data_IF_272050918639
#
_entry.id   IF_272050918639
#
_cell.length_a   1.000
_cell.length_b   1.000
_cell.length_c   1.000
_cell.angle_alpha   90.00
_cell.angle_beta   90.00
_cell.angle_gamma   90.00
#
_symmetry.space_group_name_H-M   'P 1'
#
loop_
_entity.id
_entity.type
_entity.pdbx_description
1 polymer ?
#
# COMPACT_ATOMS: atom_id res chain seq x y z
N UNK A 1 8.32 -11.83 16.75
CA UNK A 1 8.28 -10.80 17.55
C UNK A 1 7.55 -9.98 16.13
N UNK A 2 6.13 -9.78 16.38
CA UNK A 2 5.39 -8.84 15.00
C UNK A 2 5.79 -7.31 14.71
N UNK A 3 5.56 -7.01 13.38
CA UNK A 3 5.79 -5.93 12.71
C UNK A 3 5.27 -5.23 13.69
N UNK A 4 4.35 -5.16 13.96
CA UNK A 4 3.85 -3.68 15.09
C UNK A 4 4.58 -3.89 16.17
N UNK A 5 5.17 -4.30 16.67
CA UNK A 5 6.04 -4.09 17.99
C UNK A 5 7.09 -3.12 18.32
N UNK A 6 7.69 -2.97 17.04
CA UNK A 6 8.70 -1.91 16.87
C UNK A 6 7.91 -0.33 16.43
N UNK A 7 6.60 -0.40 16.18
CA UNK A 7 5.75 0.86 15.74
C UNK A 7 5.33 1.56 17.06
N UNK A 8 5.38 0.73 18.42
CA UNK A 8 5.17 0.57 19.64
C UNK A 8 6.34 1.05 20.34
N UNK A 9 7.09 0.72 20.38
CA UNK A 9 9.03 0.97 20.65
C UNK A 9 9.52 2.26 20.67
N UNK A 10 8.73 3.63 21.13
CA UNK A 10 9.33 4.94 20.38
C UNK A 10 10.58 5.30 21.31
N UNK A 11 10.80 4.33 22.48
CA UNK A 11 12.19 4.88 23.47
C UNK A 11 12.94 4.10 23.69
N UNK A 12 13.58 3.11 22.81
CA UNK A 12 15.03 2.17 22.98
C UNK A 12 15.48 2.12 21.68
N UNK A 13 16.77 2.59 21.63
CA UNK A 13 18.15 2.71 21.30
C UNK A 13 18.56 1.40 20.33
N UNK A 14 17.47 0.74 19.80
CA UNK A 14 18.07 0.02 17.94
C UNK A 14 17.33 0.54 17.00
N UNK A 15 18.36 0.88 16.15
CA UNK A 15 18.06 1.94 14.94
C UNK A 15 17.43 0.85 13.97
N UNK A 16 16.51 0.11 13.84
CA UNK A 16 15.92 -0.77 13.18
C UNK A 16 14.49 -0.21 12.94
N UNK A 17 14.77 0.38 11.03
CA UNK A 17 13.54 1.51 11.20
C UNK A 17 12.82 0.94 11.49
N UNK A 18 12.19 1.75 12.20
CA UNK A 18 10.35 2.02 12.51
C UNK A 18 9.86 2.56 10.94
N UNK A 19 8.76 2.06 9.87
CA UNK A 19 8.07 2.37 9.37
C UNK A 19 8.70 2.16 7.46
N UNK A 20 8.69 1.34 7.47
CA UNK A 20 9.44 0.54 6.63
C UNK A 20 8.47 -0.24 5.65
N UNK A 21 8.87 -0.82 4.20
CA UNK A 21 8.09 -1.25 3.30
C UNK A 21 6.68 -2.23 3.70
N UNK A 22 7.33 -2.94 4.38
CA UNK A 22 6.35 -3.79 5.37
C UNK A 22 5.28 -3.12 6.70
N UNK A 23 5.61 -2.59 6.51
CA UNK A 23 5.01 -1.78 8.03
C UNK A 23 3.82 -0.58 6.94
N UNK A 24 4.09 -0.27 5.80
CA UNK A 24 3.66 0.41 5.40
C UNK A 24 2.41 0.05 4.74
N UNK A 25 2.93 -1.89 3.73
CA UNK A 25 1.90 -2.27 2.98
C UNK A 25 0.53 -2.97 4.45
N UNK A 26 1.21 -3.33 5.63
CA UNK A 26 0.82 -3.78 6.36
C UNK A 26 -0.54 -2.75 6.78
N UNK A 27 0.05 -1.33 7.35
CA UNK A 27 -1.31 -0.21 7.35
C UNK A 27 -2.03 -0.19 6.26
N UNK A 28 -1.58 -0.05 5.01
CA UNK A 28 -2.33 -0.25 4.03
C UNK A 28 -3.79 -1.10 4.50
N UNK A 29 -3.25 -2.19 4.00
CA UNK A 29 -4.02 -3.70 4.26
C UNK A 29 -5.24 -3.41 5.64
N UNK A 30 -4.40 -2.89 6.95
CA UNK A 30 -5.45 -2.60 7.68
C UNK A 30 -6.27 -1.66 7.41
N UNK A 31 -6.08 -0.31 7.06
CA UNK A 31 -7.24 0.36 6.50
C UNK A 31 -7.97 -0.09 5.99
N UNK A 32 -8.10 -0.94 4.67
CA UNK A 32 -8.95 -1.52 3.79
C UNK A 32 -9.67 -2.20 4.26
N UNK A 33 -9.48 -3.33 5.66
CA UNK A 33 -10.32 -4.17 6.18
C UNK A 33 -10.96 -3.14 7.24
N UNK A 34 -10.46 -2.25 7.93
CA UNK A 34 -11.42 -1.56 8.49
C UNK A 34 -12.77 -0.39 7.96
N UNK A 35 -11.82 -0.05 7.12
CA UNK A 35 -13.16 0.47 5.73
C UNK A 35 -14.64 -0.67 5.47
N UNK A 36 -13.99 -1.72 5.33
CA UNK A 36 -14.76 -2.97 4.73
C UNK A 36 -15.76 -3.17 6.45
N UNK A 37 -15.14 -3.20 7.40
CA UNK A 37 -15.50 -3.72 8.66
C UNK A 37 -16.98 -2.22 9.03
N UNK A 38 -16.18 -0.84 8.83
CA UNK A 38 -17.40 -0.34 9.01
C UNK A 38 -18.41 0.19 8.39
N UNK A 39 -17.91 -0.14 7.00
CA UNK A 39 -19.18 -0.29 5.73
C UNK A 39 -20.31 -1.32 5.72
N UNK A 40 -19.74 -2.38 5.62
CA UNK A 40 -20.47 -3.54 5.81
C UNK A 40 -21.19 -4.46 7.15
N UNK A 41 -20.31 -3.64 8.71
CA UNK A 41 -21.04 -3.93 9.65
C UNK A 41 -20.34 -5.61 9.98
N UNK A 42 -19.49 -5.69 9.78
CA UNK A 42 -18.35 -7.03 10.09
C UNK A 42 -18.10 -7.16 11.58
N UNK A 43 -18.39 -7.63 12.44
CA UNK A 43 -18.25 -8.03 13.39
C UNK A 43 -17.38 -9.15 13.82
N UNK A 44 -17.17 -10.12 12.77
CA UNK A 44 -16.62 -11.18 12.93
C UNK A 44 -14.82 -10.84 12.39
N UNK A 45 -13.97 -10.76 13.56
CA UNK A 45 -12.82 -10.51 13.47
C UNK A 45 -12.08 -11.11 12.77
N UNK A 46 -12.45 -12.78 12.24
CA UNK A 46 -11.72 -13.90 11.84
C UNK A 46 -11.33 -13.37 10.36
N UNK A 47 -12.65 -12.60 9.92
CA UNK A 47 -12.53 -11.96 8.17
C UNK A 47 -11.61 -10.98 7.83
N UNK A 48 -10.82 -10.86 9.13
CA UNK A 48 -10.15 -8.74 8.79
C UNK A 48 -8.81 -9.67 9.74
N UNK A 49 -8.01 -10.32 9.40
CA UNK A 49 -6.90 -10.77 9.81
C UNK A 49 -5.99 -9.75 10.89
N UNK A 50 -5.34 -8.99 9.43
CA UNK A 50 -4.35 -7.61 9.44
C UNK A 50 -5.45 -6.89 10.51
N UNK A 51 -6.51 -6.44 10.60
CA UNK A 51 -7.27 -5.64 11.54
C UNK A 51 -7.28 -6.11 12.52
N UNK A 52 -7.74 -7.17 12.87
CA UNK A 52 -7.78 -8.19 14.20
C UNK A 52 -6.49 -7.84 15.08
N UNK A 53 -5.36 -7.89 14.39
CA UNK A 53 -3.42 -7.57 14.80
C UNK A 53 -3.79 -6.45 14.70
N UNK A 54 -4.03 -5.58 14.33
CA UNK A 54 -3.77 -4.36 14.44
C UNK A 54 -4.32 -3.63 15.94
N UNK A 55 -5.82 -4.30 15.93
CA UNK A 55 -6.21 -4.03 16.82
C UNK A 55 -5.83 -4.14 18.50
N UNK A 56 -5.43 -5.44 18.31
CA UNK A 56 -5.23 -6.28 19.56
C UNK A 56 -3.46 -5.39 19.93
N UNK A 57 -2.38 -4.90 18.86
CA UNK A 57 -1.50 -4.81 18.94
C UNK A 57 -1.85 -2.93 19.71
N UNK A 58 -2.22 -2.64 19.59
CA UNK A 58 -2.21 -1.28 19.68
C UNK A 58 -3.44 -0.86 20.10
N UNK A 59 -4.36 -1.79 20.93
CA UNK A 59 -5.58 -1.64 21.77
C UNK A 59 -6.40 -0.95 21.48
N UNK A 60 -6.61 -1.01 20.40
CA UNK A 60 -7.35 0.39 19.29
C UNK A 60 -8.90 0.17 20.03
N UNK A 61 -9.72 1.17 20.88
CA UNK A 61 -11.11 0.76 21.21
C UNK A 61 -11.66 0.86 19.92
N UNK A 62 -13.30 -0.18 20.03
CA UNK A 62 -14.26 -0.05 19.10
C UNK A 62 -14.98 1.41 19.37
N UNK A 63 -15.75 1.87 18.52
CA UNK A 63 -16.24 3.33 18.02
C UNK A 63 -17.38 3.03 18.22
N UNK A 64 -18.63 3.20 18.72
CA UNK A 64 -20.09 2.89 18.81
C UNK A 64 -20.62 1.64 18.25
N UNK A 65 -19.70 1.04 19.05
CA UNK A 65 -19.58 -0.58 18.93
C UNK A 65 -19.48 -1.48 17.44
N UNK A 66 -18.86 -0.57 16.59
CA UNK A 66 -18.89 -0.68 15.26
C UNK A 66 -17.42 -0.75 15.05
N UNK A 67 -16.50 -1.98 14.89
CA UNK A 67 -15.81 -2.36 14.13
C UNK A 67 -14.94 -1.71 12.96
N UNK A 68 -13.75 -0.96 12.67
CA UNK A 68 -13.44 -0.36 12.08
C UNK A 68 -13.68 1.06 12.33
N UNK A 69 -14.02 1.69 12.97
CA UNK A 69 -14.17 2.85 13.19
C UNK A 69 -12.90 3.81 13.35
N UNK A 70 -13.25 3.20 14.95
CA UNK A 70 -11.80 3.24 15.57
C UNK A 70 -10.38 3.25 14.87
N UNK A 71 -10.22 2.25 14.32
CA UNK A 71 -8.83 1.72 13.77
C UNK A 71 -8.45 2.96 12.37
N UNK A 72 -9.77 2.55 11.92
CA UNK A 72 -9.83 3.19 10.49
C UNK A 72 -9.09 4.42 10.80
N UNK A 73 -10.01 5.28 11.71
CA UNK A 73 -8.91 6.78 12.20
C UNK A 73 -7.36 6.33 12.42
N UNK A 74 -7.17 5.67 13.44
CA UNK A 74 -5.95 6.02 14.32
C UNK A 74 -4.77 5.10 12.97
N UNK A 75 -5.30 4.00 11.94
CA UNK A 75 -4.19 4.02 11.01
C UNK A 75 -4.51 5.47 10.08
N UNK A 76 -5.55 5.68 9.45
CA UNK A 76 -5.07 6.83 9.17
C UNK A 76 -4.28 8.51 9.55
N UNK A 77 -4.45 8.96 10.64
CA UNK A 77 -3.58 9.48 11.49
C UNK A 77 -1.84 8.91 11.59
N UNK A 78 -1.70 7.30 11.79
CA UNK A 78 -0.69 6.93 11.67
C UNK A 78 0.01 7.13 10.19
N UNK A 79 -0.52 6.82 9.24
CA UNK A 79 0.39 7.11 7.75
C UNK A 79 0.15 8.15 7.34
N UNK A 80 -0.49 9.05 7.99
CA UNK A 80 -0.45 10.63 8.00
C UNK A 80 0.78 11.36 8.44
N UNK A 81 1.48 10.55 9.59
CA UNK A 81 2.08 11.00 10.86
C UNK A 81 3.25 10.65 10.20
N UNK A 82 3.77 9.21 9.46
CA UNK A 82 4.74 8.46 9.37
C UNK A 82 5.58 9.06 8.03
N UNK A 83 4.08 8.58 6.76
CA UNK A 83 4.15 8.87 5.57
C UNK A 83 4.01 9.77 4.70
N UNK A 84 3.50 10.88 5.74
CA UNK A 84 3.20 11.97 4.52
C UNK A 84 1.99 11.54 3.95
N UNK A 85 1.19 10.60 4.13
CA UNK A 85 -0.11 9.95 3.12
C UNK A 85 -1.08 10.97 2.75
N UNK A 86 -1.47 11.61 1.81
CA UNK A 86 -2.51 12.45 1.44
C UNK A 86 -4.13 12.22 2.04
N UNK A 87 -5.00 12.73 2.40
CA UNK A 87 -6.46 12.22 2.13
C UNK A 87 -6.95 11.40 0.89
N UNK A 88 -6.32 12.04 -0.03
CA UNK A 88 -6.86 11.88 -1.43
C UNK A 88 -7.05 10.05 -1.43
N UNK A 89 -5.37 9.64 -0.47
CA UNK A 89 -5.58 8.01 -0.56
C UNK A 89 -6.52 7.70 -0.14
N UNK A 90 -6.83 7.89 1.32
CA UNK A 90 -8.15 7.47 1.86
C UNK A 90 -9.39 7.95 1.43
N UNK A 91 -9.69 8.69 0.85
CA UNK A 91 -11.21 9.14 0.26
C UNK A 91 -11.68 8.53 -0.82
N UNK A 92 -10.28 7.92 -1.80
CA UNK A 92 -10.45 6.91 -2.88
C UNK A 92 -10.99 5.45 -2.53
N UNK A 93 -10.03 5.04 -1.47
CA UNK A 93 -10.36 3.70 -1.02
C UNK A 93 -11.72 3.59 -0.41
N UNK A 94 -12.24 4.60 0.16
CA UNK A 94 -13.68 4.93 0.93
C UNK A 94 -14.50 5.10 0.05
N UNK A 95 -14.36 5.64 -1.42
CA UNK A 95 -15.58 5.35 -2.25
C UNK A 95 -15.39 4.33 -3.12
N UNK A 96 -13.99 3.45 -3.20
CA UNK A 96 -14.19 2.83 -3.88
C UNK A 96 -15.05 1.61 -3.26
N UNK A 97 -14.65 1.08 -2.47
CA UNK A 97 -15.16 -0.05 -1.18
C UNK A 97 -16.57 0.13 -1.43
N UNK A 98 -17.07 1.42 -1.52
CA UNK A 98 -18.58 1.73 -1.13
C UNK A 98 -19.30 1.87 -2.20
N UNK A 99 -18.67 1.78 -3.40
CA UNK A 99 -19.14 1.44 -4.92
C UNK A 99 -19.02 -0.03 -5.04
N UNK A 100 -17.71 -0.76 -4.81
CA UNK A 100 -17.40 -2.37 -5.27
C UNK A 100 -18.39 -3.26 -3.99
N UNK A 101 -18.21 -2.78 -2.55
CA UNK A 101 -18.75 -3.41 -1.94
C UNK A 101 -20.33 -3.42 -1.39
N UNK A 102 -20.99 -4.03 -1.42
CA UNK A 102 -23.08 -3.71 -1.07
C UNK A 102 -22.88 -4.96 0.15
N UNK A 103 -22.35 -6.20 0.14
CA UNK A 103 -22.30 -7.21 1.41
C UNK A 103 -21.47 -7.45 1.45
N UNK A 104 -21.53 -8.21 2.87
CA UNK A 104 -19.83 -8.99 3.40
C UNK A 104 -18.82 -9.66 2.31
N UNK A 105 -19.78 -10.72 1.36
CA UNK A 105 -19.64 -11.31 0.70
C UNK A 105 -18.81 -10.66 -0.26
N UNK A 106 -19.09 -9.96 -0.51
CA UNK A 106 -17.85 -8.95 -1.93
C UNK A 106 -16.73 -8.88 -1.45
N UNK A 107 -16.43 -8.37 -0.35
CA UNK A 107 -15.34 -8.14 1.07
C UNK A 107 -13.71 -8.96 0.62
N UNK A 108 -14.29 -10.57 0.18
CA UNK A 108 -12.93 -11.06 0.09
C UNK A 108 -12.68 -10.98 -1.85
N UNK A 109 -13.74 -10.99 -2.42
CA UNK A 109 -13.56 -10.52 -3.79
C UNK A 109 -12.40 -9.60 -3.95
N UNK A 110 -12.82 -8.61 -3.24
CA UNK A 110 -12.24 -7.21 -3.48
C UNK A 110 -10.72 -7.11 -3.25
N UNK A 111 -11.20 -7.46 -1.80
CA UNK A 111 -9.37 -7.78 -1.18
C UNK A 111 -8.48 -8.26 -2.48
N UNK A 112 -9.12 -9.28 -2.85
CA UNK A 112 -8.11 -10.57 -3.97
C UNK A 112 -7.77 -9.39 -5.01
N UNK A 113 -8.83 -8.69 -5.68
CA UNK A 113 -8.59 -7.80 -6.93
C UNK A 113 -7.57 -6.61 -6.48
N UNK A 114 -7.47 -5.93 -5.43
CA UNK A 114 -6.87 -5.07 -4.95
C UNK A 114 -5.42 -5.67 -4.65
N UNK A 115 -5.34 -6.99 -3.89
CA UNK A 115 -4.13 -7.37 -3.96
C UNK A 115 -3.42 -8.01 -5.01
N UNK A 116 -3.56 -8.25 -6.28
CA UNK A 116 -3.54 -8.16 -7.62
C UNK A 116 -3.40 -7.43 -8.52
N UNK A 117 -3.45 -6.05 -8.04
CA UNK A 117 -3.62 -4.74 -8.61
C UNK A 117 -2.58 -4.10 -8.15
N UNK A 118 -2.32 -4.58 -6.74
CA UNK A 118 -0.93 -3.86 -6.18
C UNK A 118 0.42 -4.56 -6.79
N UNK A 119 -0.08 -6.03 -6.60
CA UNK A 119 1.27 -7.07 -7.34
C UNK A 119 1.37 -6.59 -8.63
N UNK A 120 0.63 -6.57 -9.51
CA UNK A 120 0.98 -6.38 -11.10
C UNK A 120 1.35 -4.61 -11.54
N UNK A 121 0.89 -4.24 -10.69
CA UNK A 121 1.51 -2.43 -10.49
C UNK A 121 2.96 -2.81 -10.09
N UNK A 122 2.95 -2.88 -8.80
CA UNK A 122 4.43 -3.47 -8.80
C UNK A 122 5.29 -3.72 -9.42
N UNK A 123 4.94 -4.89 -10.28
CA UNK A 123 5.59 -5.66 -11.21
C UNK A 123 6.02 -5.21 -12.21
N UNK A 124 5.26 -4.28 -12.65
CA UNK A 124 5.69 -3.20 -13.75
C UNK A 124 6.24 -1.93 -13.52
N UNK A 125 5.92 -1.18 -11.99
CA UNK A 125 7.13 -0.67 -11.75
C UNK A 125 8.02 -1.28 -11.62
N UNK A 126 8.64 -2.44 -10.73
CA UNK A 126 9.71 -2.98 -10.73
C UNK A 126 10.65 -2.70 -12.71
N UNK A 127 10.08 -3.25 -13.25
CA UNK A 127 10.51 -3.77 -14.73
C UNK A 127 10.85 -2.60 -15.13
N UNK A 128 10.16 -1.46 -15.38
CA UNK A 128 10.10 -0.06 -16.25
C UNK A 128 10.78 0.80 -15.51
N UNK A 129 10.64 0.54 -14.11
CA UNK A 129 12.06 1.82 -13.48
C UNK A 129 13.34 1.16 -13.22
N UNK A 130 13.80 -0.06 -12.89
CA UNK A 130 14.90 -0.64 -13.19
C UNK A 130 16.12 0.19 -13.56
N UNK A 131 16.22 1.10 -14.30
CA UNK A 131 17.13 1.98 -14.54
C UNK A 131 17.02 3.12 -13.92
N UNK A 132 15.82 3.45 -13.76
CA UNK A 132 15.60 5.02 -12.50
C UNK A 132 15.67 4.64 -11.23
N UNK A 133 15.81 3.30 -10.75
CA UNK A 133 15.83 3.31 -9.32
C UNK A 133 17.67 3.55 -8.80
N UNK A 134 18.60 3.78 -9.84
CA UNK A 134 19.70 4.25 -9.35
C UNK A 134 19.53 5.87 -8.84
N UNK A 135 19.04 6.62 -9.00
CA UNK A 135 18.86 8.18 -8.46
C UNK A 135 18.90 8.09 -6.94
N UNK A 136 19.98 8.82 -6.74
CA UNK A 136 19.83 9.01 -4.91
C UNK A 136 18.49 9.93 -4.53
N UNK A 137 18.16 9.32 -3.36
CA UNK A 137 16.65 9.44 -2.35
C UNK A 137 16.35 10.64 -2.13
N UNK A 138 17.13 11.57 -2.05
CA UNK A 138 16.75 13.07 -2.13
C UNK A 138 16.07 13.56 -2.91
N UNK A 139 16.19 13.66 -4.47
CA UNK A 139 15.48 13.77 -5.25
C UNK A 139 14.08 13.98 -5.72
N UNK A 140 13.39 14.06 -4.72
CA UNK A 140 11.80 13.69 -3.93
C UNK A 140 11.26 13.88 -5.36
N UNK A 141 11.76 15.03 -5.99
CA UNK A 141 10.65 15.65 -7.20
C UNK A 141 10.79 14.82 -8.73
N UNK A 142 11.97 14.73 -8.78
CA UNK A 142 12.56 14.12 -9.91
C UNK A 142 11.70 11.96 -9.40
N UNK A 143 11.98 11.96 -8.68
CA UNK A 143 11.43 10.46 -8.30
C UNK A 143 9.70 10.83 -8.79
N UNK A 144 9.19 11.74 -7.60
CA UNK A 144 7.75 11.96 -8.30
C UNK A 144 7.56 12.33 -9.84
N UNK A 145 8.21 12.68 -10.27
CA UNK A 145 7.76 13.08 -12.06
C UNK A 145 8.10 11.91 -12.65
N UNK A 146 9.26 11.02 -12.41
CA UNK A 146 9.67 9.59 -13.12
C UNK A 146 8.15 8.26 -12.86
N UNK A 147 7.92 8.52 -11.59
CA UNK A 147 6.50 7.63 -10.60
C UNK A 147 5.59 8.28 -11.38
N UNK A 148 5.34 9.22 -11.78
CA UNK A 148 3.98 9.92 -12.72
C UNK A 148 4.10 9.41 -13.85
N UNK A 149 5.30 9.77 -14.50
CA UNK A 149 5.47 9.09 -16.07
C UNK A 149 5.65 7.62 -16.21
N UNK A 150 6.18 7.00 -15.48
CA UNK A 150 6.10 5.69 -15.31
C UNK A 150 4.40 4.95 -15.33
N UNK A 151 3.55 5.58 -14.05
CA UNK A 151 2.66 5.10 -14.15
C UNK A 151 1.51 5.63 -15.54
N UNK A 152 1.92 6.55 -15.68
CA UNK A 152 1.34 6.97 -17.36
C UNK A 152 1.57 6.46 -18.44
N UNK A 153 2.52 5.75 -18.41
CA UNK A 153 2.89 5.16 -19.71
C UNK A 153 2.24 3.79 -19.16
N UNK A 154 1.80 3.46 -18.16
CA UNK A 154 1.21 2.01 -17.61
C UNK A 154 -0.38 2.44 -17.97
N UNK A 155 -1.00 3.46 -17.45
CA UNK A 155 -2.55 3.96 -18.33
C UNK A 155 -2.85 4.13 -19.48
N UNK A 156 -1.86 4.73 -20.40
CA UNK A 156 -2.10 5.51 -21.39
C UNK A 156 -1.20 4.86 -22.81
N UNK A 157 -0.37 4.05 -22.41
CA UNK A 157 0.78 3.67 -23.41
C UNK A 157 0.61 2.19 -23.78
N UNK A 158 0.40 2.11 -25.68
CA UNK A 158 0.04 0.88 -26.32
C UNK A 158 0.92 0.13 -26.82
N UNK A 159 1.98 0.44 -26.88
CA UNK A 159 3.17 0.43 -27.93
C UNK A 159 4.53 -0.45 -26.91
N UNK A 160 3.85 -1.42 -26.30
CA UNK A 160 4.49 -2.67 -25.69
C UNK A 160 5.16 -3.15 -26.52
N UNK A 161 6.81 -3.90 -26.70
CA UNK A 161 7.14 -4.61 -27.49
C UNK A 161 7.09 -6.26 -26.68
N UNK A 162 7.14 -6.07 -25.12
CA UNK A 162 6.92 -7.40 -24.79
C UNK A 162 6.21 -8.14 -24.27
N UNK A 163 5.41 -8.92 -24.98
CA UNK A 163 4.31 -9.68 -24.59
C UNK A 163 3.55 -10.08 -23.18
N UNK A 164 4.70 -10.17 -22.25
CA UNK A 164 4.05 -10.14 -21.11
C UNK A 164 4.22 -9.37 -19.82
N UNK A 165 4.76 -8.07 -20.48
CA UNK A 165 4.34 -6.72 -20.04
C UNK A 165 3.00 -6.13 -20.84
N UNK A 166 2.24 -6.43 -21.89
CA UNK A 166 1.35 -6.13 -22.20
C UNK A 166 0.54 -7.12 -21.85
N UNK A 167 0.27 -8.30 -21.07
CA UNK A 167 -0.87 -8.81 -20.62
C UNK A 167 -0.72 -8.09 -19.24
N UNK A 168 0.64 -7.85 -18.02
CA UNK A 168 0.18 -7.47 -17.23
C UNK A 168 -0.45 -5.88 -16.84
N UNK A 169 -0.13 -5.57 -18.11
CA UNK A 169 -0.36 -3.71 -18.26
C UNK A 169 -1.86 -3.74 -18.61
N UNK A 170 -2.37 -4.33 -19.14
CA UNK A 170 -3.78 -4.88 -19.53
C UNK A 170 -4.70 -5.05 -18.07
N UNK A 171 -3.82 -6.68 -17.64
CA UNK A 171 -4.63 -6.61 -16.04
C UNK A 171 -5.04 -5.91 -15.07
N UNK A 172 -3.44 -4.63 -14.80
CA UNK A 172 -3.82 -3.44 -14.46
C UNK A 172 -4.62 -2.56 -14.26
N UNK A 173 -4.92 -2.27 -16.18
CA UNK A 173 -5.75 -1.56 -16.40
C UNK A 173 -7.24 -1.97 -15.95
N UNK A 174 -7.56 -3.12 -16.54
CA UNK A 174 -8.61 -3.71 -15.52
C UNK A 174 -9.09 -3.70 -14.36
N UNK A 175 -8.08 -4.12 -13.58
CA UNK A 175 -8.75 -3.98 -12.29
C UNK A 175 -8.45 -2.44 -11.85
N UNK A 176 -7.79 -1.45 -11.76
CA UNK A 176 -7.91 -0.09 -11.87
C UNK A 176 -9.12 0.01 -11.81
N UNK A 177 -9.61 -0.21 -12.95
CA UNK A 177 -11.33 0.44 -13.44
C UNK A 177 -12.18 -0.29 -12.57
N UNK A 178 -11.63 -1.52 -12.00
CA UNK A 178 -13.10 -2.30 -11.12
C UNK A 178 -12.94 -1.76 -10.44
N UNK A 179 -11.78 -0.98 -9.51
CA UNK A 179 -11.13 -0.38 -8.24
C UNK A 179 -11.95 0.35 -8.24
N UNK A 180 -11.84 1.38 -9.58
CA UNK A 180 -11.97 2.67 -9.40
C UNK A 180 -11.21 3.76 -8.91
N UNK A 181 -9.86 3.42 -8.71
CA UNK A 181 -8.98 4.38 -8.03
C UNK A 181 -8.40 5.34 -9.38
N UNK A 182 -8.00 6.10 -9.44
CA UNK A 182 -7.66 6.96 -10.28
C UNK A 182 -6.08 6.38 -10.67
N UNK A 183 -5.44 7.01 -11.85
CA UNK A 183 -4.14 7.49 -11.89
C UNK A 183 -3.27 8.37 -10.90
N UNK A 184 -4.12 9.43 -10.23
CA UNK A 184 -3.33 9.81 -9.29
C UNK A 184 -2.86 9.03 -7.79
N UNK A 185 -4.12 8.50 -7.58
CA UNK A 185 -3.54 7.51 -6.35
C UNK A 185 -2.76 6.52 -6.58
N UNK A 186 -2.41 5.70 -7.83
CA UNK A 186 -1.73 5.01 -8.04
C UNK A 186 -0.57 5.49 -8.36
N UNK A 187 0.20 6.86 -8.89
CA UNK A 187 0.71 7.66 -9.08
C UNK A 187 1.63 7.91 -6.98
N UNK A 188 0.73 8.55 -6.08
CA UNK A 188 0.85 8.38 -4.97
C UNK A 188 1.32 7.23 -4.24
N UNK A 189 0.60 6.13 -4.55
CA UNK A 189 0.73 4.70 -3.63
C UNK A 189 1.81 4.58 -4.45
N UNK A 190 2.63 4.31 -5.70
CA UNK A 190 3.55 4.04 -6.26
C UNK A 190 4.72 4.96 -5.67
N UNK A 191 4.49 5.74 -5.59
CA UNK A 191 5.54 6.87 -5.38
C UNK A 191 6.08 6.92 -3.66
N UNK A 192 5.11 6.63 -2.99
CA UNK A 192 5.50 6.37 -1.69
C UNK A 192 6.07 4.89 -1.13
N UNK A 193 5.94 3.82 -2.03
CA UNK A 193 6.66 2.90 -1.86
C UNK A 193 8.18 2.43 -2.30
N UNK A 194 8.35 3.64 -3.69
CA UNK A 194 9.67 3.64 -4.20
C UNK A 194 10.63 4.14 -3.22
N UNK A 195 9.96 5.56 -2.32
CA UNK A 195 10.56 6.52 -1.24
C UNK A 195 11.11 5.23 -0.24
N UNK A 196 9.79 4.63 0.05
CA UNK A 196 10.28 3.22 1.06
C UNK A 196 11.58 2.22 0.59
N UNK A 197 11.42 2.08 -0.21
CA UNK A 197 12.66 0.86 -1.09
C UNK A 197 13.68 2.00 -0.83
N UNK A 198 13.72 2.90 -1.15
CA UNK A 198 15.25 4.01 -1.01
C UNK A 198 15.47 3.64 0.29
N UNK A 199 15.05 4.30 1.04
CA UNK A 199 15.26 4.54 2.46
C UNK A 199 15.84 3.02 3.14
N UNK A 200 15.27 2.15 2.74
CA UNK A 200 16.09 0.64 3.52
C UNK A 200 17.23 0.52 2.86
N UNK A 201 18.42 -0.09 3.76
CA UNK A 201 19.43 -0.07 3.21
C UNK A 201 19.84 -1.26 2.30
N UNK A 202 20.54 -1.60 1.36
CA UNK A 202 20.92 -2.16 0.80
C UNK A 202 21.60 -2.66 1.75
N UNK A 203 21.26 -3.94 1.70
CA UNK A 203 21.33 -5.42 2.79
C UNK A 203 23.11 -5.49 1.62
N UNK A 204 24.44 -5.09 2.48
CA UNK A 204 25.54 -5.36 1.80
C UNK A 204 26.06 -6.51 0.85
N UNK A 205 25.74 -5.78 -0.53
CA UNK A 205 26.73 -6.54 -1.68
C UNK A 205 27.93 -7.12 -1.21
N UNK A 206 28.63 -7.12 -0.30
CA UNK A 206 29.68 -7.99 0.39
C UNK A 206 29.73 -9.13 0.94
N UNK A 207 29.72 -10.09 0.36
CA UNK A 207 30.27 -11.58 0.04
C UNK A 207 30.76 -11.69 -1.28
N UNK A 208 31.74 -11.06 -1.00
CA UNK A 208 32.87 -11.74 -2.15
C UNK A 208 34.51 -10.50 -2.25
N UNK A 209 35.19 -10.18 -1.27
CA UNK A 209 35.83 -9.78 -0.68
C UNK A 209 36.49 -10.34 0.25
N UNK A 210 37.72 -10.85 0.51
CA UNK A 210 37.97 -12.06 1.18
C UNK A 210 37.88 -13.47 1.43
N UNK A 211 38.54 -13.89 1.31
CA UNK A 211 40.04 -14.69 1.03
C UNK A 211 40.36 -15.82 0.07
#
# INVERSE_FOLDING_TARGET
>A
MGIFSKIFNRNNEDQEKVGGMNDYMTLVRVYFQAVLASRLGITNLSMLPDLRTYKQTFRVPTVNNKLGVGEKNSVKKTMKNLYGTSDLFFDEIDNSIKKQCKKVQDAQGYLYQFQAYTQDLMMLIGNLMKFKLRMPGFFKKLIYSMTEKTVNDIYNKNDYSDPGVVKTVLSVRQLSQRLGFSQKWATEFVYQIVLLAKKEPKQNADVTAKT
#
